data_IF_533211156949
#
_entry.id   IF_533211156949
#
_cell.length_a   1.000
_cell.length_b   1.000
_cell.length_c   1.000
_cell.angle_alpha   90.00
_cell.angle_beta   90.00
_cell.angle_gamma   90.00
#
_symmetry.space_group_name_H-M   'P 1'
#
loop_
_entity.id
_entity.type
_entity.pdbx_description
1 polymer ?
#
# COMPACT_ATOMS: atom_id res chain seq x y z
N UNK A 1 11.34 -55.28 26.46
CA UNK A 1 11.50 -54.45 27.74
C UNK A 1 12.00 -53.23 27.34
N UNK A 2 11.53 -52.31 26.46
CA UNK A 2 12.02 -51.39 25.83
C UNK A 2 11.58 -50.45 26.94
N UNK A 3 13.02 -50.06 27.93
CA UNK A 3 12.88 -48.49 29.01
C UNK A 3 12.53 -47.20 28.69
N UNK A 4 11.14 -46.99 28.60
CA UNK A 4 11.28 -44.98 28.43
C UNK A 4 11.57 -44.76 29.45
N UNK A 5 13.07 -44.29 28.71
CA UNK A 5 13.90 -42.87 30.43
C UNK A 5 12.68 -42.11 30.00
N UNK A 6 11.93 -41.95 31.40
CA UNK A 6 11.72 -40.76 31.84
C UNK A 6 12.19 -39.57 31.96
N UNK A 7 11.32 -38.27 30.94
CA UNK A 7 12.06 -37.76 30.56
C UNK A 7 12.04 -36.67 31.89
N UNK A 8 12.90 -36.03 32.30
CA UNK A 8 13.62 -35.22 33.89
C UNK A 8 12.01 -34.48 33.53
N UNK A 9 11.50 -33.66 34.39
CA UNK A 9 10.14 -32.89 34.57
C UNK A 9 11.09 -31.23 33.88
N UNK A 10 12.40 -31.05 34.08
CA UNK A 10 12.61 -29.44 34.11
C UNK A 10 13.07 -29.56 32.45
N UNK A 11 13.51 -30.79 31.75
CA UNK A 11 13.82 -30.72 30.72
C UNK A 11 12.04 -30.80 29.61
N UNK A 12 11.52 -31.05 30.26
CA UNK A 12 9.98 -31.12 29.70
C UNK A 12 9.54 -30.19 29.61
N UNK A 13 10.19 -28.82 30.28
CA UNK A 13 9.60 -27.67 30.90
C UNK A 13 10.16 -26.91 29.66
N UNK A 14 11.78 -26.80 29.79
CA UNK A 14 12.89 -26.49 28.76
C UNK A 14 12.56 -26.56 27.33
N UNK A 15 11.81 -27.63 26.80
CA UNK A 15 11.97 -28.18 25.75
C UNK A 15 9.97 -27.39 25.10
N UNK A 16 9.57 -27.55 25.71
CA UNK A 16 8.11 -26.48 26.13
C UNK A 16 8.37 -24.98 25.41
N UNK A 17 8.79 -24.37 26.14
CA UNK A 17 9.37 -23.00 26.47
C UNK A 17 10.45 -23.01 25.12
N UNK A 18 11.21 -23.46 24.63
CA UNK A 18 11.90 -23.60 23.43
C UNK A 18 10.83 -23.35 22.07
N UNK A 19 9.89 -24.60 22.32
CA UNK A 19 8.81 -24.65 21.23
C UNK A 19 8.01 -23.21 21.14
N UNK A 20 7.67 -23.03 22.17
CA UNK A 20 6.64 -21.85 22.06
C UNK A 20 7.08 -20.82 21.77
N UNK A 21 8.68 -20.41 22.17
CA UNK A 21 9.52 -19.61 21.34
C UNK A 21 9.63 -19.26 19.45
N UNK A 22 9.87 -20.76 19.53
CA UNK A 22 9.73 -20.89 18.07
C UNK A 22 8.84 -20.57 17.46
N UNK A 23 7.36 -20.82 17.57
CA UNK A 23 6.31 -21.03 17.55
C UNK A 23 5.83 -19.61 17.56
N UNK A 24 6.22 -18.60 18.40
CA UNK A 24 6.04 -17.16 18.61
C UNK A 24 7.20 -16.33 17.39
N UNK A 25 8.24 -16.74 17.49
CA UNK A 25 9.18 -16.35 16.12
C UNK A 25 8.44 -16.15 14.80
N UNK A 26 8.10 -17.65 14.81
CA UNK A 26 7.50 -17.99 13.40
C UNK A 26 6.12 -16.75 13.86
N UNK A 27 5.38 -17.03 14.10
CA UNK A 27 4.34 -16.04 13.95
C UNK A 27 4.45 -14.61 14.43
N UNK A 28 5.61 -14.18 14.55
CA UNK A 28 5.92 -12.78 14.58
C UNK A 28 6.75 -12.94 13.18
N UNK A 29 7.25 -13.39 12.17
CA UNK A 29 7.88 -13.65 11.12
C UNK A 29 6.89 -13.77 10.12
N UNK A 30 5.79 -14.29 10.32
CA UNK A 30 4.70 -14.39 9.11
C UNK A 30 3.87 -13.79 9.38
N UNK A 31 3.61 -12.58 10.36
CA UNK A 31 2.64 -11.57 11.09
C UNK A 31 1.90 -10.96 9.83
N UNK A 32 2.52 -10.67 8.41
CA UNK A 32 1.91 -10.08 7.30
C UNK A 32 1.13 -11.22 6.73
N UNK A 33 1.36 -12.24 6.72
CA UNK A 33 0.95 -13.32 5.81
C UNK A 33 -0.71 -13.84 6.62
N UNK A 34 -0.27 -13.67 8.07
CA UNK A 34 -1.50 -14.31 9.00
C UNK A 34 -2.64 -12.98 8.48
N UNK A 35 -1.82 -11.52 9.06
CA UNK A 35 -3.14 -10.48 9.12
C UNK A 35 -3.39 -10.94 7.63
N UNK A 36 -3.09 -10.93 6.47
CA UNK A 36 -3.83 -10.77 5.20
C UNK A 36 -4.87 -12.19 5.06
N UNK A 37 -4.28 -13.64 5.90
CA UNK A 37 -5.17 -14.81 5.92
C UNK A 37 -6.62 -14.19 6.64
N UNK A 38 -6.61 -13.57 7.24
CA UNK A 38 -7.20 -13.31 8.71
C UNK A 38 -8.39 -12.37 8.12
N UNK A 39 -7.67 -11.38 7.61
CA UNK A 39 -8.48 -10.00 6.88
C UNK A 39 -9.23 -10.70 5.28
N UNK A 40 -8.75 -11.46 4.91
CA UNK A 40 -9.45 -11.90 3.78
C UNK A 40 -10.66 -12.81 3.94
N UNK A 41 -10.13 -14.19 4.84
CA UNK A 41 -11.47 -14.71 5.55
C UNK A 41 -12.32 -13.49 6.00
N UNK A 42 -12.23 -12.63 6.91
CA UNK A 42 -13.40 -11.38 7.05
C UNK A 42 -14.13 -10.71 6.30
N UNK A 43 -13.15 -10.08 5.50
CA UNK A 43 -13.86 -9.80 4.14
C UNK A 43 -14.45 -10.95 3.63
N UNK A 44 -14.09 -12.20 3.49
CA UNK A 44 -15.16 -13.18 3.01
C UNK A 44 -16.49 -13.29 3.23
N UNK A 45 -16.54 -13.24 5.01
CA UNK A 45 -17.57 -13.55 5.64
C UNK A 45 -18.68 -11.82 5.47
N UNK A 46 -17.90 -11.14 5.27
CA UNK A 46 -18.78 -9.84 4.93
C UNK A 46 -19.42 -9.13 3.82
N UNK A 47 -18.91 -9.90 2.58
CA UNK A 47 -19.12 -9.86 1.20
C UNK A 47 -20.00 -11.31 0.92
N UNK A 48 -20.31 -12.20 1.94
CA UNK A 48 -21.28 -13.74 1.39
C UNK A 48 -22.25 -13.20 0.29
N UNK A 49 -22.87 -12.35 0.18
CA UNK A 49 -24.32 -12.38 0.04
C UNK A 49 -23.90 -11.00 -1.38
N UNK A 50 -22.47 -10.91 -1.69
CA UNK A 50 -22.24 -10.22 -2.54
C UNK A 50 -22.18 -11.13 -3.75
N UNK A 51 -22.05 -10.45 -5.42
CA UNK A 51 -21.97 -11.84 -6.48
C UNK A 51 -20.66 -11.55 -6.69
N UNK A 52 -20.12 -12.74 -7.30
CA UNK A 52 -18.72 -12.61 -7.73
C UNK A 52 -18.24 -12.72 -9.03
N UNK A 53 -17.38 -11.97 -9.57
CA UNK A 53 -16.96 -12.10 -10.91
C UNK A 53 -15.00 -12.65 -10.83
N UNK A 54 -14.89 -13.76 -11.26
CA UNK A 54 -13.57 -13.99 -11.38
C UNK A 54 -12.49 -13.59 -12.67
N UNK A 55 -11.13 -12.92 -12.79
CA UNK A 55 -10.56 -12.88 -13.98
C UNK A 55 -9.39 -13.87 -13.65
N UNK A 56 -7.72 -13.26 -14.24
CA UNK A 56 -6.87 -14.57 -14.42
C UNK A 56 -6.31 -14.42 -13.01
N UNK A 57 -6.54 -12.57 -12.31
CA UNK A 57 -5.61 -12.11 -11.31
C UNK A 57 -6.87 -11.82 -10.54
N UNK A 58 -7.81 -11.63 -10.34
CA UNK A 58 -8.31 -11.16 -9.61
C UNK A 58 -9.56 -12.10 -9.08
N UNK A 59 -10.17 -11.52 -7.79
CA UNK A 59 -12.08 -12.18 -7.35
C UNK A 59 -12.61 -10.97 -7.26
N UNK A 60 -13.46 -10.22 -7.86
CA UNK A 60 -14.28 -9.44 -7.84
C UNK A 60 -15.31 -9.90 -7.19
N UNK A 61 -16.13 -8.76 -5.98
CA UNK A 61 -16.77 -9.03 -5.48
C UNK A 61 -17.55 -7.76 -5.25
N UNK A 62 -19.09 -7.67 -5.89
CA UNK A 62 -19.73 -6.99 -5.88
C UNK A 62 -21.55 -6.89 -5.69
N UNK A 63 -21.76 -5.59 -5.73
CA UNK A 63 -23.31 -5.88 -5.12
C UNK A 63 -24.21 -5.75 -6.63
N UNK A 64 -26.00 -6.49 -6.57
CA UNK A 64 -26.62 -6.13 -7.98
C UNK A 64 -26.62 -5.06 -8.85
N UNK A 65 -26.19 -3.59 -7.78
CA UNK A 65 -26.35 -1.94 -8.89
C UNK A 65 -25.37 -2.40 -9.98
N UNK A 66 -23.28 -2.75 -9.49
CA UNK A 66 -22.86 -2.93 -10.65
C UNK A 66 -22.81 -4.02 -11.59
N UNK A 67 -23.88 -5.08 -11.54
CA UNK A 67 -24.24 -6.07 -12.55
C UNK A 67 -23.63 -5.31 -13.82
N UNK A 68 -23.96 -4.48 -14.43
CA UNK A 68 -24.03 -4.10 -15.99
C UNK A 68 -22.45 -3.42 -16.55
N UNK A 69 -21.73 -2.76 -14.89
CA UNK A 69 -20.66 -2.47 -15.32
C UNK A 69 -19.38 -3.46 -14.57
N UNK A 70 -19.83 -4.22 -14.53
CA UNK A 70 -18.29 -5.08 -13.70
C UNK A 70 -17.32 -5.62 -14.65
N UNK A 71 -17.82 -5.57 -15.71
CA UNK A 71 -16.73 -5.94 -16.79
C UNK A 71 -16.06 -4.69 -16.84
N UNK A 72 -16.00 -4.00 -16.52
CA UNK A 72 -15.61 -2.37 -16.77
C UNK A 72 -14.58 -2.15 -15.50
N UNK A 73 -14.91 -2.85 -14.16
CA UNK A 73 -14.05 -3.23 -13.40
C UNK A 73 -13.29 -4.27 -13.41
N UNK A 74 -13.65 -5.20 -14.04
CA UNK A 74 -12.58 -6.29 -14.74
C UNK A 74 -11.88 -6.04 -15.16
N UNK A 75 -11.93 -4.98 -16.63
CA UNK A 75 -10.79 -4.72 -17.56
C UNK A 75 -9.88 -3.59 -16.66
N UNK A 76 -10.38 -2.64 -16.07
CA UNK A 76 -9.55 -1.88 -15.10
C UNK A 76 -8.45 -2.51 -14.03
N UNK A 77 -9.29 -3.72 -13.26
CA UNK A 77 -8.39 -4.36 -12.68
C UNK A 77 -7.41 -4.96 -13.23
N UNK A 78 -7.59 -5.83 -14.60
CA UNK A 78 -6.62 -6.67 -15.11
C UNK A 78 -5.31 -5.55 -16.07
N UNK A 79 -5.92 -4.10 -16.36
CA UNK A 79 -5.00 -3.37 -16.48
C UNK A 79 -3.91 -2.83 -15.11
N UNK A 80 -4.87 -2.87 -14.57
CA UNK A 80 -3.72 -2.15 -13.39
C UNK A 80 -2.85 -3.20 -12.75
N UNK A 81 -3.25 -4.31 -12.88
CA UNK A 81 -2.43 -5.53 -13.18
C UNK A 81 -1.44 -5.75 -13.58
N UNK A 82 -1.50 -5.33 -15.05
CA UNK A 82 -0.65 -5.67 -16.11
C UNK A 82 0.50 -4.11 -15.89
N UNK A 83 -0.29 -3.16 -15.71
CA UNK A 83 0.98 -2.18 -15.67
C UNK A 83 1.95 -2.14 -14.07
N UNK A 84 1.19 -2.33 -13.36
CA UNK A 84 1.58 -1.97 -12.33
C UNK A 84 2.72 -3.35 -11.76
N UNK A 85 2.05 -4.76 -11.80
CA UNK A 85 3.81 -5.54 -11.92
C UNK A 85 4.51 -5.71 -13.48
N UNK A 86 4.35 -4.59 -14.29
CA UNK A 86 5.32 -3.86 -15.09
C UNK A 86 6.79 -3.09 -14.61
N UNK A 87 5.91 -2.65 -13.66
CA UNK A 87 6.74 -1.62 -12.76
C UNK A 87 7.62 -2.18 -11.41
N UNK A 88 6.66 -2.68 -10.97
CA UNK A 88 7.44 -3.85 -9.93
C UNK A 88 7.93 -5.10 -10.48
N UNK A 89 9.04 -5.19 -9.53
CA UNK A 89 10.17 -6.50 -10.57
C UNK A 89 9.32 -7.95 -9.95
N UNK A 90 8.32 -7.82 -9.60
CA UNK A 90 7.48 -9.21 -8.47
C UNK A 90 5.80 -8.67 -8.73
N UNK A 91 4.98 -10.07 -8.93
CA UNK A 91 3.62 -10.97 -8.94
C UNK A 91 3.17 -10.63 -7.98
N UNK A 92 1.95 -10.36 -7.32
CA UNK A 92 1.46 -10.63 -5.87
C UNK A 92 0.78 -11.76 -5.93
N UNK A 93 0.76 -12.72 -4.62
CA UNK A 93 0.61 -14.23 -4.09
C UNK A 93 -0.60 -14.40 -4.83
N UNK A 94 -1.36 -14.98 -5.87
CA UNK A 94 -2.72 -15.49 -6.36
C UNK A 94 -3.56 -14.60 -6.69
N UNK A 95 -4.78 -14.73 -6.32
CA UNK A 95 -5.97 -13.67 -6.75
C UNK A 95 -5.84 -12.73 -6.09
N UNK A 96 -5.66 -11.81 -6.47
CA UNK A 96 -5.96 -10.09 -5.78
C UNK A 96 -7.58 -10.45 -5.29
N UNK A 97 -8.41 -9.95 -4.02
CA UNK A 97 -9.84 -9.69 -3.70
C UNK A 97 -10.20 -8.55 -4.09
N UNK A 98 -10.71 -7.88 -5.00
CA UNK A 98 -11.51 -6.51 -4.98
C UNK A 98 -12.74 -6.64 -4.76
N UNK A 99 -13.43 -5.37 -3.82
CA UNK A 99 -14.63 -5.25 -3.50
C UNK A 99 -15.34 -3.75 -3.68
N UNK A 100 -16.16 -3.85 -4.42
CA UNK A 100 -17.08 -2.84 -5.00
C UNK A 100 -18.20 -2.50 -3.87
N UNK A 101 -18.30 -1.27 -3.59
CA UNK A 101 -19.05 -0.77 -2.88
C UNK A 101 -19.91 0.24 -3.59
N UNK A 102 -21.51 -0.10 -3.40
CA UNK A 102 -22.33 0.80 -4.05
C UNK A 102 -22.40 2.78 -3.94
N UNK A 103 -21.60 2.36 -2.35
CA UNK A 103 -21.47 4.31 -2.27
C UNK A 103 -20.62 4.40 -0.99
N UNK A 104 -19.81 5.65 -0.79
CA UNK A 104 -18.87 6.39 0.29
C UNK A 104 -19.03 6.08 1.26
N UNK A 105 -20.28 5.62 1.58
CA UNK A 105 -20.62 5.92 3.04
C UNK A 105 -20.43 4.08 3.36
N UNK A 106 -20.50 3.47 2.78
CA UNK A 106 -20.82 1.56 2.53
C UNK A 106 -19.39 1.17 2.31
N UNK A 107 -18.42 1.83 1.95
CA UNK A 107 -16.61 2.19 1.69
C UNK A 107 -16.47 2.30 3.40
N UNK A 108 -16.66 3.28 3.59
CA UNK A 108 -16.14 3.92 5.15
C UNK A 108 -16.45 3.02 5.77
N UNK A 109 -17.42 2.44 6.22
CA UNK A 109 -17.97 1.75 7.06
C UNK A 109 -17.29 0.18 7.06
N UNK A 110 -16.62 -0.03 5.75
CA UNK A 110 -16.50 -1.32 5.59
C UNK A 110 -14.99 -1.63 6.18
N UNK A 111 -14.37 0.10 6.41
CA UNK A 111 -12.58 0.07 6.97
C UNK A 111 -13.31 0.48 8.47
N UNK A 112 -14.02 0.88 9.02
CA UNK A 112 -14.27 1.55 10.43
C UNK A 112 -14.02 3.03 10.61
N UNK A 113 -14.12 3.60 9.30
CA UNK A 113 -13.53 5.12 9.29
C UNK A 113 -15.01 6.02 9.62
N UNK A 114 -14.68 7.12 10.45
CA UNK A 114 -15.76 8.14 10.49
C UNK A 114 -16.26 8.58 8.68
N UNK A 115 -17.25 9.07 8.64
CA UNK A 115 -18.04 9.32 7.24
C UNK A 115 -17.20 10.65 6.33
N UNK A 116 -16.25 11.21 6.96
CA UNK A 116 -15.66 12.16 6.48
C UNK A 116 -14.47 11.87 5.52
N UNK A 117 -13.94 10.53 5.03
CA UNK A 117 -12.86 10.39 4.23
C UNK A 117 -13.62 9.65 3.04
N UNK A 118 -13.17 10.62 1.74
CA UNK A 118 -13.57 10.41 0.46
C UNK A 118 -13.06 9.98 -0.21
N UNK A 119 -12.09 9.05 0.05
CA UNK A 119 -11.25 7.79 -0.97
C UNK A 119 -12.22 7.02 -1.86
N UNK A 120 -11.92 7.56 -3.23
CA UNK A 120 -12.53 6.63 -4.39
C UNK A 120 -11.73 4.40 -4.05
N UNK A 121 -10.95 4.99 -3.70
CA UNK A 121 -10.22 3.46 -3.53
C UNK A 121 -9.78 3.22 -2.08
N UNK A 122 -9.37 2.02 -1.28
CA UNK A 122 -8.58 1.86 -0.33
C UNK A 122 -8.21 0.24 0.11
N UNK A 123 -6.83 -0.18 -0.36
CA UNK A 123 -6.03 -0.98 -0.04
C UNK A 123 -5.79 -1.01 1.36
N UNK A 124 -6.17 -2.53 2.20
CA UNK A 124 -5.53 -3.00 3.49
C UNK A 124 -5.55 -4.67 3.20
N UNK A 125 -4.47 -4.88 4.07
CA UNK A 125 -4.19 -6.46 4.33
C UNK A 125 -4.64 -7.22 3.68
N UNK A 126 -3.91 -7.47 1.59
CA UNK A 126 -4.57 -8.20 0.80
C UNK A 126 -5.35 -7.85 -0.09
N UNK A 127 -6.44 -7.10 0.60
CA UNK A 127 -7.52 -6.48 -0.75
C UNK A 127 -7.64 -5.08 -0.89
N UNK A 128 -8.48 -5.18 -2.09
CA UNK A 128 -8.51 -3.74 -2.40
C UNK A 128 -9.96 -3.47 -3.01
N UNK A 129 -10.31 -1.81 -2.18
CA UNK A 129 -11.98 -2.18 -1.74
C UNK A 129 -11.79 -0.38 -2.76
N UNK A 130 -13.17 -0.56 -3.81
CA UNK A 130 -13.51 0.67 -4.84
C UNK A 130 -14.59 1.20 -4.35
N UNK A 131 -15.29 2.39 -4.68
CA UNK A 131 -16.34 2.79 -4.56
C UNK A 131 -16.73 1.86 -6.34
N UNK A 132 -18.29 2.18 -6.53
CA UNK A 132 -18.77 1.57 -7.79
C UNK A 132 -18.37 3.21 -9.01
N UNK A 133 -17.88 2.55 -10.01
CA UNK A 133 -17.78 3.21 -11.22
C UNK A 133 -18.55 3.82 -11.22
N UNK A 134 -20.23 3.79 -11.07
CA UNK A 134 -21.08 5.00 -11.25
C UNK A 134 -20.10 6.06 -10.68
N UNK A 135 -19.66 6.46 -9.53
CA UNK A 135 -19.44 7.30 -9.10
C UNK A 135 -18.21 8.00 -9.12
N UNK A 136 -17.44 7.64 -9.62
CA UNK A 136 -16.30 8.25 -10.53
C UNK A 136 -16.04 9.35 -11.36
N UNK A 137 -15.80 10.46 -10.53
CA UNK A 137 -15.64 11.70 -11.12
C UNK A 137 -14.87 12.31 -11.66
N UNK A 138 -14.98 13.03 -13.05
CA UNK A 138 -14.18 14.29 -13.18
C UNK A 138 -12.65 14.53 -13.06
N UNK A 139 -12.07 13.44 -14.44
CA UNK A 139 -10.79 14.05 -14.82
C UNK A 139 -10.46 14.39 -16.02
N UNK A 140 -9.74 14.91 -16.52
CA UNK A 140 -9.50 15.05 -18.00
C UNK A 140 -9.43 14.44 -19.24
N UNK A 141 -9.93 14.42 -20.16
CA UNK A 141 -10.51 14.09 -21.18
C UNK A 141 -9.17 13.50 -22.30
N UNK A 142 -8.06 13.56 -21.17
CA UNK A 142 -6.66 13.39 -22.33
C UNK A 142 -6.21 11.98 -22.03
N UNK A 143 -6.47 11.08 -20.73
CA UNK A 143 -5.97 9.85 -20.69
C UNK A 143 -7.05 9.18 -21.19
N UNK A 144 -6.53 7.93 -21.88
CA UNK A 144 -7.25 6.93 -22.18
C UNK A 144 -8.85 6.37 -21.03
N UNK A 145 -10.03 6.74 -21.39
CA UNK A 145 -10.77 5.89 -20.73
C UNK A 145 -9.91 4.59 -19.85
N UNK A 146 -9.97 4.22 -20.11
CA UNK A 146 -9.33 2.22 -19.49
C UNK A 146 -8.79 2.91 -18.41
N UNK A 147 -7.31 4.15 -18.48
CA UNK A 147 -6.12 4.30 -17.26
C UNK A 147 -7.24 5.44 -16.82
N UNK A 148 -8.12 6.49 -17.57
CA UNK A 148 -8.66 7.10 -15.96
C UNK A 148 -9.37 6.02 -15.07
N UNK A 149 -10.39 5.10 -15.31
CA UNK A 149 -10.86 4.36 -14.57
C UNK A 149 -10.09 3.05 -13.87
N UNK A 150 -9.29 3.22 -14.34
CA UNK A 150 -8.34 2.50 -13.57
C UNK A 150 -7.10 3.23 -12.31
N UNK A 151 -7.44 4.50 -12.77
CA UNK A 151 -6.26 4.96 -11.65
C UNK A 151 -6.62 4.99 -10.27
N UNK A 152 -7.69 4.62 -9.51
CA UNK A 152 -8.17 4.24 -8.03
C UNK A 152 -7.24 2.76 -7.93
N UNK A 153 -7.58 2.01 -8.66
CA UNK A 153 -7.13 0.37 -8.57
C UNK A 153 -5.72 0.64 -8.93
N UNK A 154 -4.81 0.84 -10.05
CA UNK A 154 -3.68 1.54 -10.21
C UNK A 154 -3.16 1.76 -9.09
N UNK A 155 -3.53 3.01 -7.79
CA UNK A 155 -3.25 3.14 -6.78
C UNK A 155 -2.80 2.16 -5.55
N UNK A 156 -4.31 1.91 -5.19
CA UNK A 156 -4.71 0.63 -4.80
C UNK A 156 -3.73 -0.86 -4.40
N UNK A 157 -3.56 -0.63 -6.09
CA UNK A 157 -2.27 -2.58 -6.31
C UNK A 157 -1.37 -1.90 -6.47
N UNK A 158 -0.28 -0.26 -6.61
CA UNK A 158 0.50 -0.23 -5.77
C UNK A 158 0.89 -0.24 -4.25
N UNK A 159 -0.11 -0.25 -3.55
CA UNK A 159 -0.07 -0.27 -2.20
C UNK A 159 -0.07 -1.42 -1.85
N UNK A 160 -0.46 -2.52 -2.35
CA UNK A 160 -0.52 -4.21 -2.23
C UNK A 160 0.51 -4.53 -2.85
N UNK A 161 1.00 -4.05 -3.86
CA UNK A 161 2.93 -4.60 -4.30
C UNK A 161 3.70 -4.09 -3.44
N UNK A 162 3.89 -2.73 -3.02
CA UNK A 162 4.52 -2.59 -1.62
C UNK A 162 4.60 -3.45 -0.27
N UNK A 163 3.04 -3.59 0.03
CA UNK A 163 2.68 -4.36 1.14
C UNK A 163 3.39 -5.79 1.24
N UNK A 164 3.61 -6.57 0.19
CA UNK A 164 4.02 -7.65 -0.20
C UNK A 164 5.38 -7.64 -0.09
N UNK A 165 6.36 -7.06 -0.97
CA UNK A 165 7.58 -6.49 -0.64
C UNK A 165 8.34 -5.86 0.12
N UNK A 166 7.61 -5.08 0.91
CA UNK A 166 8.29 -5.07 2.43
C UNK A 166 7.58 -6.15 3.59
N UNK A 167 6.82 -6.99 2.99
CA UNK A 167 5.95 -7.43 3.88
C UNK A 167 5.44 -7.34 5.18
N UNK A 168 4.96 -5.58 4.77
CA UNK A 168 4.11 -5.34 6.04
C UNK A 168 5.11 -4.33 6.30
N UNK A 169 6.23 -4.17 6.84
CA UNK A 169 7.37 -3.01 7.08
C UNK A 169 7.37 -1.82 6.36
N UNK A 170 6.71 -1.17 6.66
CA UNK A 170 6.49 0.13 5.58
C UNK A 170 6.18 1.24 6.69
N UNK A 171 6.30 2.86 6.22
CA UNK A 171 5.80 3.80 6.72
C UNK A 171 4.92 4.37 5.92
N UNK A 172 3.31 4.85 6.73
CA UNK A 172 2.85 5.57 5.81
C UNK A 172 2.55 6.01 4.26
N UNK A 173 3.95 7.27 4.98
CA UNK A 173 3.93 8.33 4.10
C UNK A 173 4.98 7.67 2.78
N UNK A 174 5.82 6.28 2.90
CA UNK A 174 6.59 5.60 2.25
C UNK A 174 5.72 5.21 1.11
N UNK A 175 4.47 3.98 1.24
CA UNK A 175 3.25 3.41 0.81
C UNK A 175 2.66 4.75 -0.13
N UNK A 176 2.40 5.35 0.06
CA UNK A 176 0.95 7.04 -0.39
C UNK A 176 2.37 7.39 -1.17
N UNK A 177 3.44 7.82 -0.56
CA UNK A 177 4.32 8.28 -1.79
C UNK A 177 4.24 7.24 -3.08
N UNK A 178 4.79 6.28 -2.78
CA UNK A 178 4.90 4.94 -3.84
C UNK A 178 3.90 5.24 -4.78
N UNK A 179 2.47 4.96 -4.40
CA UNK A 179 1.54 4.58 -5.10
C UNK A 179 0.91 5.80 -5.81
N UNK A 180 0.85 7.20 -5.16
CA UNK A 180 0.90 8.28 -6.14
C UNK A 180 1.88 8.11 -7.24
N UNK A 181 3.76 7.78 -7.20
CA UNK A 181 4.33 7.83 -8.41
C UNK A 181 3.89 7.06 -9.06
N UNK A 182 3.84 5.71 -8.98
CA UNK A 182 3.11 4.87 -9.96
C UNK A 182 1.93 5.28 -10.51
N UNK A 183 1.10 5.38 -9.87
CA UNK A 183 0.02 6.31 -10.44
C UNK A 183 0.13 7.34 -11.72
N UNK A 184 1.10 8.16 -11.22
CA UNK A 184 1.60 9.10 -11.98
C UNK A 184 2.21 8.77 -13.34
N UNK A 185 3.31 7.56 -13.55
CA UNK A 185 3.98 6.95 -14.10
C UNK A 185 2.68 6.63 -15.03
N UNK A 186 2.11 5.50 -15.03
CA UNK A 186 0.50 4.85 -15.48
C UNK A 186 -0.11 5.59 -15.94
N UNK A 187 -0.62 6.89 -15.74
CA UNK A 187 -1.97 6.89 -15.65
C UNK A 187 -1.55 8.58 -16.25
N UNK A 188 -0.74 9.28 -15.60
CA UNK A 188 -0.46 10.59 -15.70
C UNK A 188 -0.89 11.68 -14.81
N UNK A 189 -2.12 10.86 -14.03
CA UNK A 189 -2.38 11.65 -12.93
C UNK A 189 -1.47 12.01 -11.57
N UNK A 190 -1.78 13.52 -11.33
CA UNK A 190 -1.30 13.80 -9.94
C UNK A 190 -2.19 14.81 -9.58
N UNK A 191 -1.69 14.72 -8.13
CA UNK A 191 -2.58 15.53 -7.46
C UNK A 191 -2.12 17.06 -7.76
N UNK A 192 -2.73 18.13 -7.34
CA UNK A 192 -1.83 19.54 -7.47
C UNK A 192 -1.33 19.82 -6.24
N UNK A 193 -0.37 20.67 -6.55
CA UNK A 193 0.17 21.24 -5.19
C UNK A 193 -0.57 22.06 -4.36
N UNK A 194 -0.19 21.91 -3.19
CA UNK A 194 -1.38 22.00 -1.73
C UNK A 194 -1.46 24.33 -2.15
N UNK A 195 -2.44 24.82 -2.10
CA UNK A 195 -2.68 26.30 -2.72
C UNK A 195 -1.92 27.30 -2.09
N UNK A 196 -1.37 26.87 -0.68
CA UNK A 196 -0.68 27.77 0.01
C UNK A 196 0.88 28.00 -0.64
N UNK A 197 1.04 29.20 -1.19
CA UNK A 197 2.32 29.44 -1.43
C UNK A 197 3.71 29.50 -1.07
N UNK A 198 3.82 28.65 -0.44
CA UNK A 198 5.30 27.76 0.53
C UNK A 198 4.42 26.63 0.84
N UNK A 199 4.84 25.46 0.46
CA UNK A 199 3.83 24.18 1.27
C UNK A 199 5.22 23.97 2.73
N UNK A 200 4.08 23.83 3.58
CA UNK A 200 4.66 23.25 4.59
C UNK A 200 5.43 21.89 5.30
N UNK A 201 7.16 22.39 4.50
CA UNK A 201 7.68 21.19 4.85
C UNK A 201 7.53 20.20 5.83
N UNK A 202 7.24 19.30 6.31
CA UNK A 202 6.79 18.21 7.48
C UNK A 202 8.22 17.42 7.84
N UNK A 203 8.59 17.40 8.86
CA UNK A 203 9.87 16.82 9.48
C UNK A 203 9.58 15.20 8.85
N UNK A 204 10.34 14.29 8.86
CA UNK A 204 9.75 12.73 8.57
C UNK A 204 9.43 12.08 10.03
N UNK A 205 9.97 12.74 10.67
CA UNK A 205 9.70 12.36 12.32
C UNK A 205 8.09 12.43 12.07
N UNK A 206 7.61 13.49 11.82
CA UNK A 206 6.29 14.05 12.04
C UNK A 206 5.17 12.86 10.69
N UNK A 207 6.08 12.98 9.64
CA UNK A 207 5.06 11.98 8.56
C UNK A 207 5.38 10.20 9.09
N UNK A 208 5.97 10.12 9.97
CA UNK A 208 6.27 8.16 11.00
C UNK A 208 5.41 8.53 11.48
N UNK A 209 4.59 9.51 12.65
CA UNK A 209 3.70 9.63 13.75
C UNK A 209 2.44 10.01 13.46
N UNK A 210 2.28 11.09 12.65
CA UNK A 210 1.06 11.64 12.32
C UNK A 210 0.30 11.73 11.58
N UNK A 211 0.91 11.10 10.26
CA UNK A 211 0.24 10.70 9.10
C UNK A 211 -1.14 10.85 8.70
N UNK A 212 -2.35 9.63 9.49
CA UNK A 212 -3.91 9.85 9.44
C UNK A 212 -4.07 10.75 10.58
N UNK A 213 -3.73 11.20 11.04
CA UNK A 213 -4.18 12.51 12.11
C UNK A 213 -3.68 14.20 11.17
N UNK A 214 -2.52 14.33 10.25
CA UNK A 214 -2.98 15.39 8.84
C UNK A 214 -3.14 14.92 8.15
N UNK A 215 -4.60 14.62 8.02
CA UNK A 215 -5.04 13.94 7.10
C UNK A 215 -5.73 15.01 6.08
N UNK A 216 -4.46 15.83 5.62
CA UNK A 216 -4.15 17.40 5.30
C UNK A 216 -3.53 17.04 3.63
N UNK A 217 -3.75 17.48 2.31
CA UNK A 217 -3.29 17.58 1.51
C UNK A 217 -1.63 17.31 0.91
N UNK A 218 -1.01 18.49 1.87
CA UNK A 218 0.41 18.65 2.50
C UNK A 218 0.86 17.08 2.44
N UNK A 219 0.53 16.32 2.98
CA UNK A 219 1.46 14.99 3.57
C UNK A 219 1.27 14.15 2.62
N UNK A 220 0.34 13.92 1.97
CA UNK A 220 0.54 13.02 0.72
C UNK A 220 0.85 14.19 -0.32
N UNK A 221 1.12 14.87 -0.75
CA UNK A 221 1.80 15.82 -1.57
C UNK A 221 3.47 15.63 -1.57
N UNK A 222 3.54 15.78 0.07
CA UNK A 222 5.24 15.49 0.80
C UNK A 222 5.61 14.33 -0.02
N UNK A 223 5.09 13.17 0.22
CA UNK A 223 5.01 11.87 0.57
C UNK A 223 5.76 11.47 -1.42
N UNK A 224 5.11 12.10 -2.68
CA UNK A 224 5.32 12.13 -3.38
C UNK A 224 6.63 12.76 -3.79
N UNK A 225 6.76 13.96 -3.32
CA UNK A 225 7.82 14.82 -3.39
C UNK A 225 9.12 14.06 -2.84
N UNK A 226 8.89 13.45 -1.92
CA UNK A 226 10.45 12.68 -1.23
C UNK A 226 10.80 11.30 -2.07
N UNK A 227 9.36 10.82 -2.43
CA UNK A 227 9.63 9.60 -3.64
C UNK A 227 10.51 9.97 -4.98
N UNK A 228 10.29 11.41 -5.53
CA UNK A 228 10.53 11.82 -6.49
C UNK A 228 11.97 12.40 -6.59
N UNK A 229 12.37 12.92 -4.89
CA UNK A 229 13.64 13.11 -4.94
C UNK A 229 14.84 11.99 -4.89
N UNK A 230 13.97 10.90 -4.76
CA UNK A 230 15.04 9.76 -4.49
C UNK A 230 14.95 9.06 -5.85
N UNK A 231 14.38 9.18 -6.98
CA UNK A 231 14.28 8.56 -8.13
C UNK A 231 15.02 9.58 -9.07
N UNK A 232 15.33 10.81 -8.76
CA UNK A 232 16.11 11.62 -9.47
C UNK A 232 17.19 11.49 -9.16
N UNK A 233 17.72 11.90 -7.72
CA UNK A 233 18.76 11.19 -7.20
C UNK A 233 19.87 9.96 -7.59
N UNK A 234 18.96 9.13 -7.19
CA UNK A 234 19.42 7.88 -7.51
C UNK A 234 18.56 6.89 -8.44
N UNK A 235 17.62 7.20 -9.30
CA UNK A 235 17.00 6.33 -9.83
C UNK A 235 16.24 5.68 -9.37
N UNK A 236 15.20 4.91 -10.73
CA UNK A 236 14.01 4.44 -9.82
C UNK A 236 14.32 3.07 -9.16
N UNK A 237 15.56 2.54 -9.55
CA UNK A 237 15.76 0.88 -8.97
C UNK A 237 15.78 1.06 -7.41
N UNK A 238 16.18 2.57 -6.63
CA UNK A 238 16.55 2.36 -5.31
C UNK A 238 15.43 2.35 -4.70
N UNK A 239 13.97 2.90 -5.35
CA UNK A 239 12.95 2.07 -4.52
C UNK A 239 12.60 0.93 -3.80
N UNK A 240 12.96 0.07 -4.91
CA UNK A 240 13.01 -1.23 -4.87
C UNK A 240 14.03 -2.04 -3.90
N UNK A 241 15.43 -1.20 -3.90
CA UNK A 241 16.16 -1.51 -3.02
C UNK A 241 16.02 -1.09 -1.57
N UNK A 242 15.33 -0.27 -1.40
CA UNK A 242 14.86 0.28 -0.11
C UNK A 242 13.49 -0.44 0.21
N UNK A 243 13.22 -1.02 -0.76
CA UNK A 243 11.74 -2.32 -0.80
C UNK A 243 12.55 -3.37 -0.13
N UNK A 244 13.20 -3.73 -0.58
CA UNK A 244 14.18 -4.82 -0.07
C UNK A 244 14.80 -4.72 1.32
N UNK A 245 14.95 -3.92 2.00
CA UNK A 245 15.86 -4.05 3.11
C UNK A 245 14.87 -3.85 4.35
N UNK A 246 13.75 -2.87 3.49
CA UNK A 246 12.16 -3.34 4.51
C UNK A 246 11.51 -4.54 5.07
N UNK A 247 11.51 -5.25 3.60
CA UNK A 247 10.95 -6.66 3.61
C UNK A 247 11.90 -7.20 4.47
N UNK A 248 13.37 -7.38 4.43
CA UNK A 248 14.34 -7.84 5.82
C UNK A 248 14.03 -7.36 7.29
N UNK A 249 12.99 -6.82 7.45
CA UNK A 249 13.26 -6.33 8.61
C UNK A 249 13.46 -4.94 9.43
N UNK A 250 14.25 -4.15 8.60
CA UNK A 250 14.66 -3.30 8.61
C UNK A 250 13.93 -1.72 8.66
N UNK A 251 14.24 -1.04 9.31
CA UNK A 251 13.59 0.67 9.15
C UNK A 251 13.72 1.67 8.37
N UNK A 252 12.98 2.96 7.57
CA UNK A 252 13.04 3.43 7.06
C UNK A 252 14.57 3.88 6.39
N UNK A 253 14.89 4.53 7.66
CA UNK A 253 16.77 4.88 7.88
C UNK A 253 17.53 3.84 7.65
N UNK A 254 17.58 3.06 8.26
CA UNK A 254 18.46 1.68 7.56
C UNK A 254 18.12 1.41 6.06
N UNK A 255 16.86 1.11 5.61
CA UNK A 255 16.86 1.21 4.33
C UNK A 255 17.33 2.01 3.24
N UNK A 256 16.95 3.15 3.51
CA UNK A 256 17.35 4.58 2.86
C UNK A 256 19.08 4.08 2.94
N UNK A 257 19.98 3.97 3.84
CA UNK A 257 20.91 4.21 4.15
C UNK A 257 21.61 3.25 3.45
N UNK A 258 21.20 2.30 3.50
CA UNK A 258 22.04 0.90 2.62
C UNK A 258 21.93 0.74 1.12
N UNK A 259 20.43 1.26 1.03
CA UNK A 259 19.97 1.04 -0.46
C UNK A 259 21.11 2.37 -1.37
N UNK A 260 21.01 3.33 -0.55
CA UNK A 260 21.43 4.81 -1.37
C UNK A 260 23.15 4.78 -1.21
N UNK A 261 23.46 3.75 0.20
CA UNK A 261 24.75 3.86 0.62
C UNK A 261 25.60 5.73 0.76
N UNK A 262 24.23 6.27 1.46
CA UNK A 262 24.37 7.37 2.12
C UNK A 262 24.17 7.25 3.45
N UNK A 263 24.60 8.63 4.35
CA UNK A 263 24.17 8.73 5.89
C UNK A 263 22.94 9.11 5.62
N UNK A 264 22.16 8.72 6.55
CA UNK A 264 21.03 8.84 6.72
C UNK A 264 20.58 10.84 7.06
N UNK A 265 21.45 11.59 8.05
CA UNK A 265 20.92 12.78 8.57
C UNK A 265 21.50 13.60 7.26
N UNK A 266 22.51 12.90 6.33
CA UNK A 266 23.18 14.16 5.14
C UNK A 266 21.80 13.70 4.03
N UNK A 267 21.79 12.68 4.06
CA UNK A 267 20.47 12.95 3.07
C UNK A 267 19.41 13.01 3.45
N UNK A 268 19.13 13.26 4.70
CA UNK A 268 17.76 13.83 5.14
C UNK A 268 18.06 15.60 4.54
N UNK A 269 18.97 15.86 4.95
CA UNK A 269 19.04 17.41 4.88
C UNK A 269 19.27 18.02 3.61
N UNK A 270 19.97 17.15 2.60
CA UNK A 270 19.84 17.30 1.30
C UNK A 270 18.65 17.32 0.56
N UNK A 271 17.43 16.21 1.05
CA UNK A 271 15.86 16.43 1.01
C UNK A 271 15.04 17.14 1.29
N UNK A 272 15.29 18.19 2.70
CA UNK A 272 14.62 19.54 2.83
C UNK A 272 15.35 20.37 1.84
N UNK A 273 16.59 20.67 2.35
CA UNK A 273 16.93 21.60 0.96
C UNK A 273 16.53 21.76 -0.64
N UNK A 274 16.01 20.65 -0.94
CA UNK A 274 15.42 20.43 -2.43
C UNK A 274 14.03 20.80 -1.99
N UNK A 275 13.04 20.20 -1.17
CA UNK A 275 11.66 20.17 -1.45
C UNK A 275 11.61 21.78 -1.07
N UNK A 276 12.81 22.97 -0.57
CA UNK A 276 12.53 24.10 0.39
C UNK A 276 12.89 24.72 -1.21
N UNK A 277 13.85 24.38 -2.32
CA UNK A 277 14.45 25.43 -3.62
C UNK A 277 13.03 25.14 -4.30
N UNK A 278 12.54 23.70 -4.41
CA UNK A 278 11.48 23.19 -5.34
C UNK A 278 10.09 24.36 -5.24
N UNK A 279 9.82 24.61 -3.71
CA UNK A 279 8.94 25.30 -3.02
C UNK A 279 9.09 26.56 -3.30
N UNK A 280 10.53 26.98 -3.91
CA UNK A 280 10.47 28.66 -4.21
C UNK A 280 10.80 28.96 -5.50
N UNK A 281 10.71 28.08 -6.36
CA UNK A 281 11.24 28.02 -7.80
C UNK A 281 9.88 28.10 -8.84
N UNK A 282 8.77 28.32 -8.33
CA UNK A 282 7.35 28.63 -8.77
C UNK A 282 6.33 29.99 -8.88
N UNK A 283 7.70 30.98 -8.29
CA UNK A 283 6.64 32.04 -8.48
C UNK A 283 7.02 32.75 -10.23
#
# INVERSE_FOLDING_TARGET
MLGIKDIDPGKGIVLLLLLLLIIALLLSRNSNTITHFMAGQVMGWQTVDFNQRETDNFIIRYTAIDHDNIDLVAGASEYAFREVTGFFAGEPQGKTLVVVYPDTISLARSFGWDKSQKAEGVYWAGSIRIISPQLWQGQPQAVAADAMQAGPLVHEFAHLMVDEETRGNYNRWWTEGIAQYVEKQITGFQFDQPLDNTPMIYPLSRLDNEFDSEDSWQAYWQSLQIIEYIVEENGEASLFSIMEHLGRGENIRQGITRALSVDFDQWEQGLYNALQKNAGQEV
#
